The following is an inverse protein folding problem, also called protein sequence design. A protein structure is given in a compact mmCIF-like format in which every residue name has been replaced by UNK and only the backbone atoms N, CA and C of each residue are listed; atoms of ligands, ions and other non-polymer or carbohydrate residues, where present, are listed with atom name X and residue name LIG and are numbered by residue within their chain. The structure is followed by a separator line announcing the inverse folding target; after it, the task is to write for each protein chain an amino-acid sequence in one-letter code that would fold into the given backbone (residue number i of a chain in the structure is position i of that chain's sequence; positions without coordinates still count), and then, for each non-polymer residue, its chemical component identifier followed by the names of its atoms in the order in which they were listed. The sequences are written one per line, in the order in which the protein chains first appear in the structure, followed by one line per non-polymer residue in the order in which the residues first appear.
data_IF_555036280233
#
_entry.id   IF_555036280233
#
_cell.length_a   1.000
_cell.length_b   1.000
_cell.length_c   1.000
_cell.angle_alpha   90.00
_cell.angle_beta   90.00
_cell.angle_gamma   90.00
#
_symmetry.space_group_name_H-M   'P 1'
#
loop_
_entity.id
_entity.type
_entity.pdbx_description
1 polymer ?
#
# COMPACT_ATOMS: atom_id res chain seq x y z
N UNK A 1 20.01 -1.77 -12.51
CA UNK A 1 19.10 -0.56 -11.60
C UNK A 1 18.16 -2.02 -11.14
N UNK A 2 17.81 -1.38 -9.69
CA UNK A 2 17.34 -2.23 -8.85
C UNK A 2 15.68 -1.86 -8.96
N UNK A 3 15.24 -3.16 -9.65
CA UNK A 3 13.17 -3.14 -9.55
C UNK A 3 12.92 -3.88 -8.53
N UNK A 4 11.62 -3.78 -7.93
CA UNK A 4 10.91 -4.81 -6.93
C UNK A 4 10.18 -5.71 -7.64
N UNK A 5 10.07 -6.71 -7.13
CA UNK A 5 9.32 -8.15 -7.47
C UNK A 5 7.97 -7.87 -7.80
N UNK A 6 7.72 -7.05 -6.66
CA UNK A 6 5.92 -6.64 -6.55
C UNK A 6 5.79 -5.42 -5.88
N UNK A 7 4.82 -4.33 -6.18
CA UNK A 7 4.65 -3.56 -5.22
C UNK A 7 3.28 -3.84 -5.17
N UNK A 8 2.85 -3.09 -3.72
CA UNK A 8 1.39 -3.66 -2.89
C UNK A 8 0.53 -2.78 -2.52
N UNK A 9 -0.86 -2.97 -3.39
CA UNK A 9 -1.26 -0.71 -2.87
C UNK A 9 -2.84 -1.72 -2.39
N UNK A 10 -3.27 -0.66 -2.07
CA UNK A 10 -4.34 -0.75 -1.59
C UNK A 10 -5.26 0.30 -0.69
N UNK A 11 -6.38 0.18 -0.68
CA UNK A 11 -6.92 1.10 0.83
C UNK A 11 -6.27 0.65 2.40
N UNK A 12 -6.21 1.55 2.92
CA UNK A 12 -6.23 1.94 4.50
C UNK A 12 -6.30 0.65 5.15
N UNK A 13 -5.93 0.44 6.38
CA UNK A 13 -6.47 -1.04 6.86
C UNK A 13 -6.86 -2.09 5.96
N UNK A 14 -6.46 -2.26 5.16
CA UNK A 14 -6.65 -3.80 3.89
C UNK A 14 -5.10 -4.83 4.91
N UNK A 15 -4.15 -4.16 5.04
CA UNK A 15 -3.51 -5.28 5.64
C UNK A 15 -2.03 -5.39 4.69
N UNK A 16 -1.65 -4.02 3.81
CA UNK A 16 -0.40 -4.22 3.19
C UNK A 16 0.39 -4.32 3.41
N UNK A 17 0.95 -3.40 4.43
CA UNK A 17 1.86 -4.03 5.41
C UNK A 17 2.37 -4.89 5.78
N UNK A 18 1.39 -5.66 6.79
CA UNK A 18 1.56 -7.39 6.89
C UNK A 18 1.65 -8.44 5.95
N UNK A 19 1.17 -8.12 5.07
CA UNK A 19 0.99 -9.20 3.93
C UNK A 19 2.42 -8.61 3.09
N UNK A 20 3.03 -7.68 3.12
CA UNK A 20 4.53 -7.18 1.97
C UNK A 20 5.36 -7.66 3.07
N UNK A 21 5.37 -7.93 4.29
CA UNK A 21 6.53 -8.33 5.25
C UNK A 21 6.08 -9.88 5.03
N UNK A 22 5.53 -10.37 5.10
CA UNK A 22 5.07 -11.88 5.01
C UNK A 22 5.71 -12.80 3.29
N UNK A 23 4.94 -11.68 2.71
CA UNK A 23 5.46 -11.73 1.17
C UNK A 23 7.24 -12.04 0.97
N UNK A 24 7.89 -10.96 1.17
CA UNK A 24 9.30 -10.41 1.38
C UNK A 24 9.96 -11.93 1.92
N UNK A 25 9.53 -12.07 3.03
CA UNK A 25 10.50 -13.36 3.75
C UNK A 25 10.29 -14.28 3.19
N UNK A 26 8.81 -14.83 2.87
CA UNK A 26 9.20 -16.17 1.84
C UNK A 26 9.78 -16.00 0.39
N UNK A 27 9.97 -14.94 -0.28
CA UNK A 27 10.90 -14.86 -1.19
C UNK A 27 12.22 -14.40 -0.87
N UNK A 28 13.08 -14.43 0.76
CA UNK A 28 14.18 -14.00 0.94
C UNK A 28 14.57 -12.72 0.60
N UNK A 29 13.68 -12.11 0.47
CA UNK A 29 13.94 -10.29 -0.17
C UNK A 29 13.41 -9.35 0.83
N UNK A 30 13.93 -8.18 0.84
CA UNK A 30 13.93 -7.24 1.52
C UNK A 30 12.22 -6.44 1.29
N UNK A 31 11.63 -5.56 2.57
CA UNK A 31 10.24 -5.08 2.36
C UNK A 31 10.59 -3.77 2.57
N UNK A 32 10.00 -2.68 1.81
CA UNK A 32 10.03 -1.13 1.68
C UNK A 32 8.82 -0.91 1.90
N UNK A 33 8.50 -0.19 3.42
CA UNK A 33 7.06 0.35 3.16
C UNK A 33 7.54 1.99 3.20
N UNK A 34 6.61 2.49 2.42
CA UNK A 34 6.94 4.31 2.04
C UNK A 34 6.26 4.85 3.09
N UNK A 35 5.57 4.44 3.81
CA UNK A 35 5.06 5.43 5.06
C UNK A 35 6.35 5.36 5.79
N UNK A 36 6.67 3.74 6.19
CA UNK A 36 7.62 3.55 6.97
C UNK A 36 8.85 4.72 6.86
N UNK A 37 9.48 4.64 5.57
CA UNK A 37 10.02 5.72 4.86
C UNK A 37 9.82 7.30 5.19
N UNK A 38 8.73 7.82 5.38
CA UNK A 38 8.25 9.04 5.63
C UNK A 38 8.30 9.60 7.37
N UNK A 39 8.17 8.35 7.84
CA UNK A 39 7.79 8.46 8.88
C UNK A 39 9.05 8.52 10.12
N UNK A 40 10.61 7.63 9.66
CA UNK A 40 11.67 7.27 10.09
C UNK A 40 12.21 9.06 9.55
N UNK A 41 12.16 9.88 8.26
CA UNK A 41 12.56 10.81 8.60
C UNK A 41 11.42 12.20 8.67
N UNK A 42 10.62 12.48 9.03
CA UNK A 42 9.79 13.52 9.07
C UNK A 42 8.85 13.26 10.18
N UNK A 43 9.08 11.81 11.40
CA UNK A 43 7.77 11.36 12.04
C UNK A 43 6.74 11.09 12.08
N UNK A 44 5.33 10.87 12.80
CA UNK A 44 4.02 10.55 12.93
C UNK A 44 3.24 10.90 11.64
N UNK A 45 2.93 10.07 10.70
CA UNK A 45 1.93 11.16 9.91
C UNK A 45 0.91 12.25 10.20
N UNK A 46 0.01 11.43 11.33
CA UNK A 46 -0.73 12.70 12.06
C UNK A 46 -0.22 13.80 12.55
N UNK A 47 1.00 13.80 12.87
CA UNK A 47 1.94 14.88 13.39
C UNK A 47 2.41 15.92 12.19
N UNK A 48 2.68 15.06 11.01
CA UNK A 48 2.92 15.60 9.64
C UNK A 48 2.03 16.56 9.32
N UNK A 49 0.51 15.87 9.15
CA UNK A 49 -0.92 16.52 8.71
C UNK A 49 -1.03 17.48 9.79
N UNK A 50 -0.81 17.60 10.93
CA UNK A 50 -1.22 18.57 12.07
C UNK A 50 -0.43 20.22 11.85
N UNK A 51 0.69 19.65 11.74
CA UNK A 51 1.65 20.66 11.61
C UNK A 51 2.12 21.02 10.21
N UNK A 52 1.65 20.15 9.34
CA UNK A 52 2.72 20.92 8.06
C UNK A 52 1.23 20.66 6.85
N UNK A 53 0.38 19.71 7.23
CA UNK A 53 -0.76 19.70 5.80
C UNK A 53 -0.48 18.59 5.43
N UNK A 54 -1.30 18.11 4.61
CA UNK A 54 -1.56 16.94 3.29
C UNK A 54 -0.64 17.48 2.01
N UNK A 55 -0.52 18.87 1.93
CA UNK A 55 0.30 18.53 0.48
C UNK A 55 1.93 18.45 1.03
N UNK A 56 2.38 18.99 1.75
CA UNK A 56 3.78 18.41 2.21
C UNK A 56 3.89 17.10 2.76
N UNK A 57 3.00 16.41 3.19
CA UNK A 57 2.57 14.65 3.46
C UNK A 57 3.13 13.92 2.00
N UNK A 58 2.21 15.02 1.09
CA UNK A 58 2.50 14.74 -0.30
C UNK A 58 3.51 14.42 -1.27
N UNK A 59 4.34 15.86 -0.83
CA UNK A 59 5.64 15.25 -1.14
C UNK A 59 6.83 14.66 -0.94
N UNK A 60 6.22 14.80 0.26
CA UNK A 60 7.43 13.50 1.09
C UNK A 60 7.05 12.46 0.82
N UNK A 61 5.73 11.43 0.73
CA UNK A 61 5.56 10.71 0.15
C UNK A 61 5.90 10.21 -1.22
N UNK A 62 5.69 10.97 -2.18
CA UNK A 62 6.43 11.18 -3.46
C UNK A 62 7.84 10.28 -3.69
N UNK A 63 8.57 11.25 -2.39
CA UNK A 63 10.14 11.26 -2.50
C UNK A 63 10.69 9.64 -1.99
N UNK A 64 9.28 9.18 -0.98
CA UNK A 64 9.65 7.64 -0.80
C UNK A 64 9.61 6.65 -1.55
N UNK A 65 8.43 7.38 -2.73
CA UNK A 65 7.75 6.27 -3.67
C UNK A 65 9.13 6.36 -4.54
N UNK A 66 9.48 7.08 -5.14
CA UNK A 66 10.71 7.35 -6.15
C UNK A 66 12.16 6.11 -4.93
N UNK A 67 12.13 6.32 -4.16
CA UNK A 67 13.19 5.51 -3.32
C UNK A 67 12.94 4.48 -3.01
N UNK A 68 11.53 4.07 -2.60
CA UNK A 68 11.05 2.57 -2.72
C UNK A 68 11.39 2.05 -4.13
N UNK A 69 10.95 2.03 -4.91
CA UNK A 69 10.74 1.92 -6.37
C UNK A 69 12.24 1.36 -7.16
N UNK A 70 13.32 2.20 -6.57
CA UNK A 70 14.37 1.49 -6.78
C UNK A 70 15.03 0.45 -5.78
N UNK A 71 14.56 -0.10 -5.10
CA UNK A 71 14.93 -1.55 -4.36
C UNK A 71 14.50 -2.59 -4.80
N UNK A 72 14.85 -3.92 -4.67
CA UNK A 72 14.60 -4.97 -5.24
C UNK A 72 13.69 -5.69 -4.40
N UNK A 73 12.63 -5.38 -3.68
CA UNK A 73 12.35 -6.61 -3.10
C UNK A 73 11.00 -6.47 -2.75
N UNK A 74 10.31 -6.59 -1.74
CA UNK A 74 8.68 -6.08 -1.78
C UNK A 74 8.56 -4.43 -1.48
N UNK A 75 7.57 -3.92 -1.72
CA UNK A 75 7.53 -2.27 -1.70
C UNK A 75 5.76 -2.23 -1.56
N UNK A 76 5.33 -2.10 -0.15
CA UNK A 76 4.16 -1.49 0.27
C UNK A 76 4.02 -0.05 0.33
N UNK A 77 2.92 0.32 -0.90
CA UNK A 77 2.73 2.34 -0.67
C UNK A 77 1.87 2.56 -0.02
N UNK A 78 1.79 3.68 0.80
CA UNK A 78 0.79 4.06 1.33
C UNK A 78 -0.79 4.37 0.86
N UNK A 79 -1.39 4.22 1.42
CA UNK A 79 -2.79 3.94 0.97
C UNK A 79 -3.32 5.23 -0.21
N UNK A 80 -2.87 6.60 -0.43
CA UNK A 80 -3.15 7.97 -0.81
C UNK A 80 -1.70 7.71 -2.00
N UNK A 81 -0.99 6.98 -2.15
CA UNK A 81 0.27 7.32 -2.96
C UNK A 81 -0.18 7.18 -4.71
N UNK A 82 -1.32 6.60 -4.88
CA UNK A 82 -1.65 6.15 -6.49
C UNK A 82 -2.71 7.40 -6.80
N UNK A 83 -2.90 8.48 -5.85
CA UNK A 83 -3.39 9.98 -5.91
C UNK A 83 -2.32 10.66 -6.81
N UNK A 84 -0.64 10.98 -6.62
CA UNK A 84 -0.32 11.65 -7.72
C UNK A 84 0.33 10.69 -8.69
N UNK A 85 -0.25 11.67 -10.04
CA UNK A 85 0.02 11.14 -11.50
C UNK A 85 1.74 10.44 -11.86
N UNK A 86 2.31 11.06 -11.08
CA UNK A 86 4.00 10.28 -11.69
C UNK A 86 3.78 9.20 -11.05
N UNK A 87 3.63 8.82 -9.79
CA UNK A 87 3.35 7.54 -9.17
C UNK A 87 2.52 6.57 -10.26
N UNK A 88 1.57 7.03 -10.57
CA UNK A 88 0.84 5.82 -11.45
C UNK A 88 1.32 5.28 -12.96
N UNK A 89 2.26 6.47 -13.28
CA UNK A 89 3.33 6.55 -14.68
C UNK A 89 4.14 5.28 -14.11
N UNK A 90 5.12 6.00 -13.24
CA UNK A 90 6.12 4.71 -12.59
C UNK A 90 5.65 3.40 -12.28
N UNK A 91 4.49 3.20 -12.02
CA UNK A 91 3.77 2.15 -11.75
C UNK A 91 3.37 1.16 -12.64
N UNK A 92 3.54 1.88 -14.37
CA UNK A 92 3.00 0.75 -15.82
C UNK A 92 3.90 0.06 -15.90
N UNK A 93 5.20 -0.10 -14.95
CA UNK A 93 6.43 -0.93 -15.51
C UNK A 93 6.55 -1.96 -14.48
N UNK A 94 5.85 -2.02 -13.79
CA UNK A 94 5.57 -2.82 -12.33
C UNK A 94 4.78 -4.04 -12.21
N UNK A 95 5.28 -4.75 -11.43
CA UNK A 95 4.24 -5.38 -11.43
C UNK A 95 3.62 -5.13 -9.64
N UNK A 96 1.85 -5.08 -9.90
CA UNK A 96 1.63 -4.25 -9.02
C UNK A 96 0.12 -5.56 -8.08
N UNK A 97 -0.05 -5.26 -7.33
CA UNK A 97 -0.78 -6.68 -6.50
C UNK A 97 -1.44 -5.29 -5.79
N UNK A 98 -2.90 -5.24 -6.04
CA UNK A 98 -4.32 -4.32 -5.42
C UNK A 98 -4.84 -4.98 -4.24
N UNK A 99 -4.52 -4.72 -3.10
CA UNK A 99 -5.43 -5.72 -1.81
C UNK A 99 -6.28 -5.04 -1.97
N UNK A 100 -8.06 -5.40 -1.99
CA UNK A 100 -9.11 -5.26 -1.73
C UNK A 100 -9.44 -5.54 -0.12
N UNK A 101 -10.48 -5.11 0.17
CA UNK A 101 -11.28 -5.42 1.46
C UNK A 101 -12.38 -4.98 1.51
N UNK A 102 -13.92 -5.59 2.01
CA UNK A 102 -14.87 -5.28 2.13
C UNK A 102 -15.09 -4.39 3.38
N UNK A 103 -15.98 -2.94 3.10
CA UNK A 103 -16.56 -2.74 4.34
C UNK A 103 -16.97 -3.53 5.50
N UNK A 104 -17.17 -4.33 5.50
CA UNK A 104 -18.16 -5.39 6.87
C UNK A 104 -16.62 -6.11 6.98
N UNK A 105 -15.68 -6.42 6.52
CA UNK A 105 -14.12 -7.13 6.65
C UNK A 105 -12.95 -6.00 7.06
N UNK A 106 -13.21 -4.44 6.82
CA UNK A 106 -12.62 -3.86 7.48
C UNK A 106 -13.01 -2.78 8.43
N UNK A 107 -14.74 -2.55 8.91
CA UNK A 107 -14.91 -2.31 10.30
C UNK A 107 -14.25 -2.33 11.71
N UNK A 108 -14.12 -3.51 11.68
CA UNK A 108 -13.44 -4.02 12.88
C UNK A 108 -11.69 -3.57 13.50
N UNK A 109 -11.14 -3.12 12.23
CA UNK A 109 -9.86 -2.16 12.33
C UNK A 109 -9.60 -1.61 12.55
N UNK A 110 -10.84 -0.70 11.86
CA UNK A 110 -11.08 1.26 11.86
C UNK A 110 -10.93 1.32 13.45
N UNK A 111 -11.33 1.15 13.99
CA UNK A 111 -11.84 1.24 15.79
C UNK A 111 -10.51 1.30 16.25
N UNK A 112 -9.50 0.81 16.34
CA UNK A 112 -7.84 1.09 16.59
C UNK A 112 -6.79 2.28 16.07
N UNK A 113 -7.83 2.70 14.71
CA UNK A 113 -6.65 3.13 13.56
C UNK A 113 -6.27 5.01 13.94
N UNK A 114 -5.58 5.06 13.78
CA UNK A 114 -5.17 6.95 14.46
C UNK A 114 -4.74 7.03 12.85
N UNK A 115 -5.69 6.95 11.72
CA UNK A 115 -5.63 7.69 10.46
C UNK A 115 -5.81 9.22 10.21
N UNK A 116 -5.35 10.07 9.84
CA UNK A 116 -5.54 11.28 9.48
C UNK A 116 -6.74 11.45 9.02
N UNK A 117 -7.18 10.93 7.62
CA UNK A 117 -8.35 10.86 6.86
C UNK A 117 -8.82 9.57 7.05
N UNK A 118 -9.30 8.95 7.98
CA UNK A 118 -10.11 8.39 7.85
C UNK A 118 -11.14 8.61 9.92
N UNK A 119 -11.19 9.61 10.24
CA UNK A 119 -11.07 10.28 11.44
C UNK A 119 -13.22 9.64 11.74
N UNK A 120 -13.57 9.55 11.09
CA UNK A 120 -15.32 9.00 11.44
C UNK A 120 -15.43 7.81 11.37
N UNK A 121 -14.73 6.82 11.51
CA UNK A 121 -14.57 5.62 11.33
C UNK A 121 -15.01 4.93 9.77
N UNK A 122 -15.95 4.03 9.71
CA UNK A 122 -16.26 3.22 8.30
C UNK A 122 -17.08 4.35 7.22
N UNK A 123 -17.51 4.96 7.51
CA UNK A 123 -18.10 6.08 6.19
C UNK A 123 -17.36 6.88 5.81
N UNK A 124 -16.35 7.40 6.49
CA UNK A 124 -15.50 7.79 6.14
C UNK A 124 -14.23 7.34 5.38
N UNK A 125 -14.02 6.24 5.63
CA UNK A 125 -13.17 4.65 5.04
C UNK A 125 -13.92 4.63 3.48
N UNK A 126 -14.87 4.32 3.42
CA UNK A 126 -15.80 3.97 2.61
C UNK A 126 -15.86 5.30 1.23
N UNK A 127 -16.08 6.39 1.82
CA UNK A 127 -16.33 7.59 0.73
C UNK A 127 -14.16 7.86 0.33
N UNK A 128 -13.57 7.21 1.07
CA UNK A 128 -11.93 7.59 1.17
C UNK A 128 -11.66 6.82 -0.15
N UNK A 129 -12.36 5.45 -0.12
CA UNK A 129 -11.79 4.50 -1.24
C UNK A 129 -12.64 4.77 -2.00
N UNK A 130 -14.16 5.19 -2.04
CA UNK A 130 -14.72 5.20 -3.46
C UNK A 130 -13.71 6.34 -4.29
N UNK A 131 -12.90 7.15 -3.23
CA UNK A 131 -12.89 8.24 -4.14
C UNK A 131 -11.68 7.59 -5.11
N UNK A 132 -11.16 7.24 -4.56
CA UNK A 132 -10.00 6.17 -4.72
C UNK A 132 -9.49 5.08 -5.88
N UNK A 133 -10.65 4.36 -6.10
CA UNK A 133 -11.20 3.46 -6.45
C UNK A 133 -10.68 3.44 -8.17
N UNK A 134 -10.88 3.98 -8.91
CA UNK A 134 -10.41 4.04 -10.33
C UNK A 134 -8.82 4.01 -10.32
N UNK A 135 -8.23 4.99 -9.35
CA UNK A 135 -7.05 4.87 -9.75
C UNK A 135 -6.51 3.61 -8.99
N UNK A 136 -7.02 3.13 -7.98
CA UNK A 136 -6.16 1.57 -7.62
C UNK A 136 -6.36 0.53 -8.99
N UNK A 137 -7.90 0.82 -9.64
CA UNK A 137 -7.75 -0.35 -10.65
C UNK A 137 -6.98 -0.07 -11.92
N UNK A 138 -6.48 1.26 -11.65
CA UNK A 138 -5.53 1.90 -13.42
C UNK A 138 -4.17 1.49 -12.92
N UNK A 139 -3.76 1.08 -11.55
CA UNK A 139 -2.51 0.30 -11.77
C UNK A 139 -2.11 -0.94 -11.13
N UNK A 140 -3.44 -1.65 -10.71
CA UNK A 140 -3.61 -2.82 -10.71
C UNK A 140 -3.16 -3.79 -11.73
N UNK A 141 -2.00 -4.84 -11.50
CA UNK A 141 -1.91 -6.02 -12.20
C UNK A 141 -2.55 -7.07 -12.04
N UNK A 142 -2.66 -7.10 -11.17
CA UNK A 142 -3.71 -8.29 -10.22
C UNK A 142 -4.53 -8.15 -9.29
N UNK A 143 -5.40 -8.40 -8.76
CA UNK A 143 -6.10 -7.81 -7.61
C UNK A 143 -6.49 -9.32 -6.57
N UNK A 144 -5.97 -9.03 -5.24
CA UNK A 144 -6.46 -10.07 -4.37
C UNK A 144 -7.23 -9.66 -3.49
N UNK A 145 -8.11 -10.32 -2.86
CA UNK A 145 -9.57 -9.46 -2.06
C UNK A 145 -9.32 -10.53 -0.41
N UNK A 146 -8.82 -9.28 0.30
CA UNK A 146 -8.58 -9.75 2.22
C UNK A 146 -9.74 -10.04 2.91
N UNK A 147 -10.40 -9.79 2.61
CA UNK A 147 -12.04 -9.87 3.08
C UNK A 147 -12.15 -11.11 4.25
N UNK A 148 -12.17 -11.89 3.67
CA UNK A 148 -12.48 -13.50 3.91
C UNK A 148 -11.31 -14.49 4.05
N UNK A 149 -10.12 -14.36 4.14
CA UNK A 149 -8.65 -14.98 4.47
C UNK A 149 -7.64 -14.53 5.29
N UNK A 150 -7.04 -15.51 5.96
CA UNK A 150 -5.89 -14.95 6.69
C UNK A 150 -4.85 -13.98 6.20
N UNK A 151 -3.94 -13.25 6.87
CA UNK A 151 -2.56 -12.22 6.22
C UNK A 151 -1.97 -13.57 5.73
N UNK A 152 -1.75 -14.68 5.97
CA UNK A 152 -0.65 -15.72 5.54
C UNK A 152 -1.36 -16.85 4.29
N UNK A 153 -2.74 -16.58 4.10
CA UNK A 153 -3.55 -17.35 3.54
C UNK A 153 -3.35 -16.40 1.77
N UNK A 154 -3.47 -14.98 2.19
CA UNK A 154 -3.29 -13.74 1.27
C UNK A 154 -1.99 -13.79 0.63
N UNK A 155 -1.27 -13.85 1.47
CA UNK A 155 0.28 -13.67 1.15
C UNK A 155 0.77 -14.73 0.21
N UNK A 156 -0.08 -16.02 0.94
CA UNK A 156 0.62 -17.53 -0.11
C UNK A 156 -0.08 -16.83 -1.76
N UNK A 157 -0.95 -16.48 -1.67
CA UNK A 157 -1.67 -16.29 -3.13
C UNK A 157 -0.95 -14.97 -3.42
N UNK A 158 -0.99 -14.13 -3.31
CA UNK A 158 0.13 -13.12 -3.80
C UNK A 158 1.64 -14.09 -4.39
N UNK A 159 1.87 -14.50 -3.64
CA UNK A 159 3.34 -15.71 -3.92
C UNK A 159 3.01 -16.01 -4.89
N UNK A 160 2.40 -17.33 -5.28
CA UNK A 160 2.24 -17.83 -5.87
C UNK A 160 2.13 -17.32 -7.50
N UNK A 161 1.45 -16.15 -7.51
CA UNK A 161 1.07 -15.07 -8.53
C UNK A 161 2.91 -14.70 -8.89
N UNK A 162 3.12 -14.09 -8.18
CA UNK A 162 4.66 -13.25 -8.60
C UNK A 162 5.83 -14.11 -8.86
N UNK A 163 5.19 -15.47 -8.17
CA UNK A 163 6.46 -16.65 -8.74
C UNK A 163 6.64 -17.22 -10.28
N UNK A 164 5.30 -17.46 -10.57
CA UNK A 164 4.21 -17.71 -12.02
C UNK A 164 4.83 -16.27 -12.76
N UNK A 165 4.25 -15.31 -12.74
CA UNK A 165 4.62 -14.37 -13.74
C UNK A 165 5.92 -13.70 -13.60
N UNK A 166 7.04 -14.14 -12.55
CA UNK A 166 8.33 -13.51 -12.59
C UNK A 166 9.24 -14.93 -13.01
N UNK A 167 9.11 -16.19 -13.34
CA UNK A 167 9.46 -17.15 -13.60
C UNK A 167 10.42 -17.71 -12.35
N UNK A 168 9.77 -17.84 -11.33
CA UNK A 168 10.70 -18.06 -10.02
C UNK A 168 10.21 -19.32 -9.48
#
# INVERSE_FOLDING_TARGET
MSTPLVVVVGPPAAGKTRVSKRLAKALGVSCVDTDALVVNQWGPIPEIFAAQGEPFFREKERLAVIEALGTSGVVALGGGAVMDAQTREDLEDHRVALITISPEAVAPRLDNQKRPLVKDGLESWKALVASRADLYDSVASRKFDASHQTVDNLAEEILRWVREDAGL
#
